data_IF_166420739262
#
_entry.id   IF_166420739262
#
_cell.length_a   1.000
_cell.length_b   1.000
_cell.length_c   1.000
_cell.angle_alpha   90.00
_cell.angle_beta   90.00
_cell.angle_gamma   90.00
#
_symmetry.space_group_name_H-M   'P 1'
#
loop_
_entity.id
_entity.type
_entity.pdbx_description
1 polymer ?
#
# COMPACT_ATOMS: atom_id res chain seq x y z
N UNK A 1 -33.79 24.38 -9.14
CA UNK A 1 -33.47 23.59 -10.10
C UNK A 1 -31.76 24.42 -9.81
N UNK A 2 -30.96 23.95 -9.19
CA UNK A 2 -29.76 24.26 -8.77
C UNK A 2 -28.52 23.95 -10.11
N UNK A 3 -28.31 24.50 -10.59
CA UNK A 3 -26.80 24.01 -10.91
C UNK A 3 -25.69 24.14 -10.60
N UNK A 4 -25.25 23.09 -9.99
CA UNK A 4 -23.85 23.30 -9.31
C UNK A 4 -22.70 23.72 -10.17
N UNK A 5 -22.10 25.02 -9.68
CA UNK A 5 -21.22 25.21 -10.60
C UNK A 5 -19.78 24.64 -10.52
N UNK A 6 -19.46 23.87 -11.01
CA UNK A 6 -18.40 22.75 -10.91
C UNK A 6 -16.96 23.55 -10.97
N UNK A 7 -16.05 24.09 -9.98
CA UNK A 7 -14.67 24.68 -9.96
C UNK A 7 -13.93 24.00 -11.12
N UNK A 8 -13.73 24.29 -12.64
CA UNK A 8 -13.55 23.82 -13.71
C UNK A 8 -11.82 24.61 -13.29
N UNK A 9 -10.60 23.29 -13.14
CA UNK A 9 -9.62 23.85 -13.08
C UNK A 9 -8.68 24.62 -14.33
N UNK A 10 -9.76 23.83 -15.26
CA UNK A 10 -9.44 24.33 -16.98
C UNK A 10 -10.04 26.03 -17.24
N UNK A 11 -11.09 26.11 -16.33
CA UNK A 11 -11.60 27.78 -16.55
C UNK A 11 -11.21 28.62 -15.68
N UNK A 12 -10.78 28.34 -14.50
CA UNK A 12 -9.64 28.59 -13.84
C UNK A 12 -8.19 29.56 -14.22
N UNK A 13 -7.56 28.32 -14.91
CA UNK A 13 -5.92 28.63 -15.51
C UNK A 13 -6.44 29.81 -16.78
N UNK A 14 -7.80 29.19 -17.49
CA UNK A 14 -7.69 29.88 -18.79
C UNK A 14 -8.54 31.37 -18.34
N UNK A 15 -9.06 31.63 -17.37
CA UNK A 15 -9.19 33.11 -16.99
C UNK A 15 -8.07 33.70 -16.46
N UNK A 16 -6.95 33.09 -15.41
CA UNK A 16 -5.25 33.87 -15.40
C UNK A 16 -4.77 33.90 -16.32
N UNK A 17 -4.55 33.10 -17.85
CA UNK A 17 -4.06 33.04 -18.80
C UNK A 17 -4.80 33.60 -19.83
N UNK A 18 -5.97 34.31 -19.98
CA UNK A 18 -7.07 34.21 -21.34
C UNK A 18 -7.95 35.68 -20.17
N UNK A 19 -7.49 36.72 -20.59
CA UNK A 19 -8.33 37.79 -21.53
C UNK A 19 -6.84 38.96 -21.51
N UNK A 20 -6.62 39.41 -22.39
CA UNK A 20 -5.78 40.57 -22.61
C UNK A 20 -4.60 40.96 -22.93
N UNK A 21 -4.11 39.89 -24.21
CA UNK A 21 -2.75 40.59 -24.53
C UNK A 21 -1.34 38.88 -24.52
N UNK A 22 -1.88 38.54 -25.26
CA UNK A 22 -0.88 36.93 -25.55
C UNK A 22 0.48 37.47 -25.63
N UNK A 23 1.05 37.05 -23.93
CA UNK A 23 2.59 37.09 -23.84
C UNK A 23 3.41 36.31 -24.66
N UNK A 24 3.90 36.37 -25.65
CA UNK A 24 4.39 35.46 -26.81
C UNK A 24 5.55 34.66 -25.47
N UNK A 25 5.99 35.01 -24.12
CA UNK A 25 6.40 34.17 -23.51
C UNK A 25 5.49 33.09 -22.71
N UNK A 26 4.22 33.43 -22.88
CA UNK A 26 3.81 32.70 -21.71
C UNK A 26 3.51 30.86 -22.91
N UNK A 27 2.97 31.59 -24.28
CA UNK A 27 3.08 30.31 -25.25
C UNK A 27 4.21 29.62 -25.33
N UNK A 28 5.27 30.36 -25.10
CA UNK A 28 6.88 29.73 -25.67
C UNK A 28 7.00 28.78 -24.19
N UNK A 29 6.56 29.24 -23.26
CA UNK A 29 6.90 28.34 -22.23
C UNK A 29 5.74 26.92 -22.03
N UNK A 30 4.49 27.10 -22.88
CA UNK A 30 3.54 26.04 -22.87
C UNK A 30 4.28 25.19 -24.10
N UNK A 31 4.45 25.64 -25.16
CA UNK A 31 5.29 24.51 -26.24
C UNK A 31 6.43 23.96 -25.63
N UNK A 32 7.37 25.05 -24.50
CA UNK A 32 8.39 24.29 -24.46
C UNK A 32 8.00 23.01 -23.30
N UNK A 33 6.88 23.25 -22.39
CA UNK A 33 6.73 21.94 -21.66
C UNK A 33 6.08 21.08 -22.32
N UNK A 34 5.29 21.62 -23.71
CA UNK A 34 5.01 20.31 -24.50
C UNK A 34 5.77 19.55 -24.87
N UNK A 35 6.60 20.12 -25.66
CA UNK A 35 8.08 19.15 -26.29
C UNK A 35 8.54 18.60 -25.00
N UNK A 36 9.01 19.55 -23.48
CA UNK A 36 9.79 18.34 -22.93
C UNK A 36 8.82 17.02 -22.50
N UNK A 37 7.69 16.95 -22.25
CA UNK A 37 6.74 16.09 -22.21
C UNK A 37 7.16 14.76 -23.64
N UNK A 38 6.70 15.68 -24.57
CA UNK A 38 6.68 14.01 -25.78
C UNK A 38 8.45 13.80 -25.93
N UNK A 39 9.19 14.90 -25.47
CA UNK A 39 10.33 13.77 -25.87
C UNK A 39 10.87 13.14 -24.08
N UNK A 40 10.48 13.51 -23.04
CA UNK A 40 10.41 12.18 -21.88
C UNK A 40 9.60 11.00 -22.33
N UNK A 41 8.70 11.19 -22.94
CA UNK A 41 7.66 10.27 -23.59
C UNK A 41 8.86 9.30 -24.95
N UNK A 42 8.80 9.57 -25.45
CA UNK A 42 10.25 9.04 -26.35
C UNK A 42 11.35 8.60 -25.80
N UNK A 43 12.12 9.13 -25.36
CA UNK A 43 13.17 8.68 -23.63
C UNK A 43 13.05 7.04 -23.64
N UNK A 44 11.32 7.85 -22.34
CA UNK A 44 11.20 6.60 -21.70
C UNK A 44 10.62 5.33 -23.10
N UNK A 45 10.22 5.24 -24.06
CA UNK A 45 9.56 4.49 -25.19
C UNK A 45 11.12 3.84 -25.49
N UNK A 46 12.37 4.28 -26.07
CA UNK A 46 13.63 3.87 -26.28
C UNK A 46 14.44 3.51 -25.63
N UNK A 47 14.29 4.17 -24.03
CA UNK A 47 15.04 3.09 -23.10
C UNK A 47 14.20 1.64 -22.69
N UNK A 48 12.99 1.41 -23.07
CA UNK A 48 12.40 0.09 -22.76
C UNK A 48 12.15 -0.58 -24.04
N UNK A 49 12.60 -0.01 -25.34
CA UNK A 49 13.42 -0.49 -25.87
C UNK A 49 14.81 -1.16 -25.80
N UNK A 50 15.53 -0.46 -25.86
CA UNK A 50 16.74 -0.76 -25.68
C UNK A 50 16.69 -1.58 -24.51
N UNK A 51 16.48 -2.04 -22.87
CA UNK A 51 16.04 -2.76 -22.59
C UNK A 51 15.48 -4.20 -22.98
N UNK A 52 14.55 -3.87 -24.05
CA UNK A 52 13.98 -5.24 -24.76
C UNK A 52 15.29 -6.00 -25.37
N UNK A 53 15.32 -5.00 -26.52
CA UNK A 53 16.46 -5.65 -27.50
C UNK A 53 17.81 -6.37 -26.46
N UNK A 54 18.60 -5.46 -25.44
CA UNK A 54 19.15 -6.27 -24.42
C UNK A 54 18.53 -7.72 -24.02
N UNK A 55 17.54 -7.77 -23.43
CA UNK A 55 17.13 -8.89 -23.16
C UNK A 55 16.31 -10.13 -24.24
N UNK A 56 16.52 -9.48 -25.34
CA UNK A 56 16.18 -10.18 -26.51
C UNK A 56 17.37 -10.80 -27.24
N UNK A 57 18.99 -10.11 -27.57
CA UNK A 57 20.23 -11.05 -27.51
C UNK A 57 20.34 -11.73 -26.67
N UNK A 58 20.39 -11.66 -24.91
CA UNK A 58 20.68 -12.51 -23.70
C UNK A 58 19.78 -13.74 -24.19
N UNK A 59 18.32 -14.04 -24.34
CA UNK A 59 17.61 -15.29 -24.88
C UNK A 59 18.01 -15.57 -26.02
N UNK A 60 18.34 -14.36 -27.18
CA UNK A 60 19.21 -15.31 -28.73
C UNK A 60 20.12 -16.08 -27.91
N UNK A 61 21.02 -15.59 -27.32
CA UNK A 61 22.41 -16.21 -26.79
C UNK A 61 22.14 -17.29 -26.13
N UNK A 62 21.60 -17.60 -25.18
CA UNK A 62 20.86 -18.70 -24.70
C UNK A 62 20.36 -20.08 -25.14
N UNK A 63 19.91 -19.38 -26.35
CA UNK A 63 19.18 -20.31 -27.42
C UNK A 63 20.20 -20.88 -28.64
N UNK A 64 20.96 -19.72 -29.22
CA UNK A 64 21.95 -20.27 -30.10
C UNK A 64 23.30 -20.79 -29.40
N UNK A 65 23.50 -21.04 -27.62
CA UNK A 65 24.73 -21.28 -27.13
C UNK A 65 24.67 -22.53 -26.86
N UNK A 66 23.34 -23.61 -27.34
CA UNK A 66 22.76 -24.90 -26.67
C UNK A 66 23.17 -25.23 -25.38
N UNK A 67 22.57 -24.35 -24.82
CA UNK A 67 22.61 -24.51 -23.03
C UNK A 67 20.72 -24.52 -23.00
N UNK A 68 20.44 -25.59 -23.51
CA UNK A 68 18.81 -26.73 -23.48
C UNK A 68 19.57 -27.16 -22.05
N UNK A 69 18.85 -27.19 -20.88
CA UNK A 69 18.74 -28.32 -19.77
C UNK A 69 18.36 -28.96 -20.80
N UNK A 70 19.32 -30.41 -20.17
CA UNK A 70 19.26 -31.48 -20.97
C UNK A 70 17.79 -32.39 -20.24
N UNK A 71 16.94 -32.26 -20.80
CA UNK A 71 15.45 -33.35 -20.73
C UNK A 71 16.55 -34.55 -20.63
N UNK A 72 16.60 -35.75 -19.66
CA UNK A 72 17.10 -36.62 -19.72
C UNK A 72 16.45 -38.00 -20.78
N UNK A 73 17.04 -38.26 -21.54
CA UNK A 73 16.86 -39.93 -22.46
C UNK A 73 15.92 -39.35 -23.66
N UNK A 74 16.17 -39.28 -24.98
CA UNK A 74 16.09 -40.13 -25.97
C UNK A 74 17.34 -40.42 -26.69
N UNK A 75 18.20 -41.80 -27.04
CA UNK A 75 19.10 -41.78 -27.33
C UNK A 75 19.24 -41.31 -29.38
N UNK A 76 20.26 -40.87 -29.52
CA UNK A 76 20.79 -40.10 -30.77
C UNK A 76 20.24 -40.93 -32.31
N UNK A 77 20.17 -40.03 -33.44
CA UNK A 77 21.18 -40.00 -34.04
C UNK A 77 20.96 -39.21 -35.33
N UNK A 78 21.86 -38.23 -35.50
CA UNK A 78 21.79 -37.23 -37.17
C UNK A 78 22.48 -38.23 -38.21
N UNK A 79 22.04 -37.97 -39.04
CA UNK A 79 22.35 -38.52 -40.51
C UNK A 79 22.41 -39.44 -41.01
N UNK A 80 21.85 -40.09 -42.23
CA UNK A 80 22.34 -41.09 -43.62
C UNK A 80 21.29 -41.86 -43.40
N UNK A 81 21.21 -42.09 -44.49
CA UNK A 81 19.87 -43.04 -45.35
C UNK A 81 20.08 -44.45 -45.62
N UNK A 82 19.44 -45.44 -46.19
CA UNK A 82 17.78 -45.40 -46.12
C UNK A 82 17.45 -46.79 -45.89
N UNK A 83 16.38 -47.21 -45.50
CA UNK A 83 15.48 -48.60 -45.54
C UNK A 83 15.26 -48.76 -44.63
N UNK A 84 13.72 -49.30 -44.67
CA UNK A 84 12.84 -50.08 -43.93
C UNK A 84 12.11 -50.12 -42.60
N UNK A 85 11.45 -49.59 -42.00
CA UNK A 85 9.95 -50.07 -42.10
C UNK A 85 9.29 -49.33 -41.31
N UNK A 86 7.65 -50.03 -41.46
CA UNK A 86 6.28 -49.22 -41.69
C UNK A 86 5.81 -48.53 -40.42
N UNK A 87 5.20 -47.62 -40.51
CA UNK A 87 3.43 -47.19 -39.33
C UNK A 87 4.36 -47.26 -37.91
N UNK A 88 4.27 -45.47 -37.69
CA UNK A 88 3.10 -44.80 -36.93
C UNK A 88 3.23 -43.53 -37.23
N UNK A 89 2.24 -43.00 -38.04
CA UNK A 89 2.17 -41.50 -38.21
C UNK A 89 1.56 -40.66 -37.59
N UNK A 90 1.90 -40.22 -36.61
CA UNK A 90 1.64 -38.86 -35.25
C UNK A 90 1.64 -37.87 -36.19
N UNK A 91 0.79 -37.10 -36.07
CA UNK A 91 0.33 -35.72 -37.49
C UNK A 91 1.60 -35.10 -36.61
N UNK A 92 2.51 -34.00 -37.72
CA UNK A 92 3.28 -33.41 -36.99
C UNK A 92 2.44 -32.24 -36.85
N UNK A 93 2.34 -32.15 -35.05
CA UNK A 93 2.08 -30.63 -34.42
C UNK A 93 2.95 -29.82 -35.15
N UNK A 94 2.32 -28.64 -35.63
CA UNK A 94 2.78 -27.91 -36.08
C UNK A 94 2.92 -26.63 -34.92
N UNK A 95 4.35 -26.24 -34.43
CA UNK A 95 4.39 -25.33 -33.76
C UNK A 95 4.71 -24.42 -34.13
N UNK A 96 3.18 -23.39 -33.47
CA UNK A 96 3.25 -22.17 -34.49
C UNK A 96 4.44 -21.64 -34.65
N UNK A 97 4.84 -21.06 -35.73
CA UNK A 97 5.74 -20.23 -36.22
C UNK A 97 5.18 -18.93 -35.87
N UNK A 98 5.75 -18.48 -35.16
CA UNK A 98 5.76 -16.84 -34.24
C UNK A 98 4.75 -16.61 -32.95
N UNK A 99 5.10 -17.14 -31.87
CA UNK A 99 3.70 -17.07 -30.38
C UNK A 99 4.75 -15.54 -30.07
N UNK A 100 5.62 -15.21 -30.51
CA UNK A 100 6.76 -13.77 -30.46
C UNK A 100 5.47 -12.37 -30.28
N UNK A 101 4.62 -12.04 -31.43
CA UNK A 101 4.28 -11.01 -31.56
C UNK A 101 2.82 -10.95 -30.28
N UNK A 102 2.35 -11.85 -30.49
CA UNK A 102 0.58 -12.20 -29.09
C UNK A 102 0.72 -11.81 -27.38
N UNK A 103 2.58 -13.04 -27.17
CA UNK A 103 2.80 -13.07 -25.94
C UNK A 103 3.57 -11.42 -25.81
N UNK A 104 3.86 -10.47 -26.64
CA UNK A 104 4.47 -8.92 -26.31
C UNK A 104 3.27 -8.06 -26.38
N UNK A 105 2.01 -8.69 -26.97
CA UNK A 105 0.44 -7.43 -27.06
C UNK A 105 0.11 -8.13 -25.68
N UNK A 106 0.12 -9.69 -25.56
CA UNK A 106 -0.60 -9.75 -24.27
C UNK A 106 0.54 -9.17 -22.82
N UNK A 107 1.41 -8.98 -23.08
CA UNK A 107 2.02 -8.32 -22.30
C UNK A 107 1.86 -6.46 -22.07
N UNK A 108 2.02 -6.31 -22.99
CA UNK A 108 1.71 -4.66 -23.10
C UNK A 108 -0.03 -4.72 -22.95
N UNK A 109 -0.69 -5.28 -23.25
CA UNK A 109 -2.36 -5.36 -22.74
C UNK A 109 -2.38 -5.11 -21.27
N UNK A 110 -1.28 -6.36 -20.83
CA UNK A 110 -1.58 -6.05 -18.75
C UNK A 110 -0.75 -5.11 -18.36
N UNK A 111 0.04 -4.24 -18.81
CA UNK A 111 0.98 -3.14 -18.27
C UNK A 111 0.18 -1.88 -18.54
N UNK A 112 -0.69 -1.82 -19.58
CA UNK A 112 -1.74 -1.10 -20.29
C UNK A 112 -2.84 -1.01 -19.00
N UNK A 113 -3.44 -2.26 -18.61
CA UNK A 113 -4.55 -2.83 -17.74
C UNK A 113 -4.00 -2.03 -16.34
N UNK A 114 -2.55 -2.22 -15.80
CA UNK A 114 -2.46 -2.29 -14.71
C UNK A 114 -2.36 -0.22 -14.43
N UNK A 115 -1.77 0.22 -15.58
CA UNK A 115 -1.32 1.79 -15.84
C UNK A 115 -2.27 2.83 -15.57
N UNK A 116 -3.67 2.09 -15.83
CA UNK A 116 -5.04 2.68 -16.20
C UNK A 116 -5.79 2.19 -14.56
N UNK A 117 -5.38 0.95 -13.90
CA UNK A 117 -5.81 1.27 -12.54
C UNK A 117 -5.26 1.51 -11.30
N UNK A 118 -4.07 2.09 -11.60
CA UNK A 118 -3.18 2.75 -10.73
C UNK A 118 -3.54 4.14 -11.05
N UNK A 119 -3.70 5.03 -12.35
CA UNK A 119 -4.52 6.14 -12.81
C UNK A 119 -5.75 6.32 -11.77
N UNK A 120 -6.66 5.44 -12.00
CA UNK A 120 -8.16 5.53 -11.24
C UNK A 120 -8.08 4.88 -9.95
N UNK A 121 -6.92 4.30 -9.05
CA UNK A 121 -6.54 4.42 -8.02
C UNK A 121 -6.01 5.70 -7.19
N UNK A 122 -5.31 6.53 -8.29
CA UNK A 122 -5.09 7.72 -7.64
C UNK A 122 -5.54 8.95 -7.70
N UNK A 123 -6.59 8.80 -8.71
CA UNK A 123 -7.62 9.82 -9.02
C UNK A 123 -8.53 9.49 -7.67
N UNK A 124 -9.07 8.59 -7.66
CA UNK A 124 -9.64 8.29 -5.59
C UNK A 124 -9.19 9.07 -4.92
N UNK A 125 -7.76 8.20 -4.71
CA UNK A 125 -6.98 9.00 -3.62
C UNK A 125 -6.95 10.20 -3.34
N UNK A 126 -6.22 11.12 -4.62
CA UNK A 126 -6.84 12.29 -4.69
C UNK A 126 -7.96 12.86 -3.88
N UNK A 127 -9.01 12.44 -4.48
CA UNK A 127 -10.21 13.00 -3.83
C UNK A 127 -10.43 12.93 -2.38
N UNK A 128 -9.93 11.58 -1.97
CA UNK A 128 -9.86 10.95 0.05
C UNK A 128 -9.21 11.92 0.38
N UNK A 129 -7.86 12.24 0.08
CA UNK A 129 -7.20 13.56 0.54
C UNK A 129 -7.44 14.94 0.49
N UNK A 130 -8.44 15.40 -0.81
CA UNK A 130 -9.02 16.63 -0.54
C UNK A 130 -9.94 16.64 0.34
N UNK A 131 -10.56 15.45 0.62
CA UNK A 131 -11.79 15.56 1.81
C UNK A 131 -11.04 15.82 2.96
N UNK A 132 -10.28 14.40 3.23
CA UNK A 132 -9.38 14.75 4.47
C UNK A 132 -8.96 16.09 5.24
N UNK A 133 -8.53 16.36 4.24
CA UNK A 133 -7.80 17.99 4.35
C UNK A 133 -8.82 19.21 4.57
N UNK A 134 -10.26 18.95 4.27
CA UNK A 134 -11.34 19.53 3.86
C UNK A 134 -12.25 19.69 5.75
N UNK A 135 -11.70 18.11 6.32
CA UNK A 135 -12.01 18.00 7.85
C UNK A 135 -11.08 18.60 8.60
N UNK A 136 -9.90 17.82 8.58
CA UNK A 136 -8.55 18.25 9.17
C UNK A 136 -8.57 20.25 8.89
N UNK A 137 -8.77 20.65 8.03
CA UNK A 137 -8.97 22.28 8.29
C UNK A 137 -10.50 22.68 9.11
N UNK A 138 -11.64 22.13 8.71
CA UNK A 138 -12.54 22.60 9.68
C UNK A 138 -11.92 22.22 11.65
N UNK A 139 -11.45 20.80 11.83
CA UNK A 139 -11.39 20.56 12.88
C UNK A 139 -10.55 21.32 13.71
N UNK A 140 -9.24 21.82 13.02
CA UNK A 140 -8.44 23.10 13.66
C UNK A 140 -8.91 23.96 13.53
N UNK A 141 -9.97 24.62 13.24
CA UNK A 141 -10.83 25.83 13.22
C UNK A 141 -11.57 25.93 14.59
N UNK A 142 -12.65 24.95 14.65
CA UNK A 142 -12.80 23.99 15.78
C UNK A 142 -12.30 24.25 17.19
N UNK A 143 -11.33 23.47 17.03
CA UNK A 143 -10.29 23.50 18.10
C UNK A 143 -9.83 24.31 18.63
N UNK A 144 -9.33 25.45 17.27
CA UNK A 144 -8.73 27.17 17.61
C UNK A 144 -9.78 27.59 18.83
N UNK A 145 -11.27 27.45 17.88
CA UNK A 145 -12.06 28.59 19.02
C UNK A 145 -13.05 27.83 19.88
N UNK A 146 -13.05 26.51 20.16
CA UNK A 146 -12.86 26.16 21.36
C UNK A 146 -11.94 25.70 22.37
N UNK A 147 -10.49 25.65 21.78
CA UNK A 147 -9.45 25.70 23.02
C UNK A 147 -8.84 26.97 24.11
N UNK A 148 -9.34 26.52 25.10
CA UNK A 148 -8.59 26.94 26.15
C UNK A 148 -6.61 26.59 26.11
N UNK A 149 -6.72 28.22 25.95
CA UNK A 149 -5.34 28.08 25.47
C UNK A 149 -3.84 26.78 25.75
N UNK A 150 -3.90 26.44 26.71
CA UNK A 150 -3.09 25.66 27.21
C UNK A 150 -3.47 24.37 26.94
N UNK A 151 -4.21 23.99 25.92
CA UNK A 151 -4.89 22.18 25.48
C UNK A 151 -4.78 22.36 24.57
N UNK A 152 -4.72 23.29 22.79
CA UNK A 152 -4.97 22.76 21.67
C UNK A 152 -4.10 21.53 21.16
N UNK A 153 -5.65 21.04 20.31
CA UNK A 153 -5.06 19.87 19.54
C UNK A 153 -5.14 20.38 18.20
N UNK A 154 -3.98 19.99 16.97
CA UNK A 154 -4.08 19.87 16.16
C UNK A 154 -4.02 18.88 15.30
N UNK A 155 -4.85 19.19 14.20
CA UNK A 155 -4.72 17.79 12.78
C UNK A 155 -3.99 18.19 11.87
N UNK A 156 -3.56 17.52 11.12
CA UNK A 156 -2.78 16.94 9.63
C UNK A 156 -3.22 15.70 9.11
N UNK A 157 -3.01 15.90 7.50
CA UNK A 157 -2.93 14.91 6.44
C UNK A 157 -1.25 14.13 6.32
N UNK A 158 -1.55 12.78 6.73
CA UNK A 158 -0.35 12.17 5.89
C UNK A 158 -1.12 10.87 4.98
N UNK A 159 -0.28 10.12 4.50
CA UNK A 159 -0.39 8.88 3.84
C UNK A 159 0.09 7.51 4.73
N UNK A 160 -0.81 6.27 4.83
CA UNK A 160 -0.41 5.38 5.47
C UNK A 160 -0.77 4.35 4.74
N UNK A 161 -0.31 2.74 4.63
CA UNK A 161 -0.21 1.70 3.98
C UNK A 161 -1.19 0.79 4.78
N UNK A 162 -1.68 0.67 5.11
CA UNK A 162 -2.73 -0.29 6.18
C UNK A 162 -2.21 -1.89 6.10
N UNK A 163 -2.24 -2.44 7.42
CA UNK A 163 -1.64 -4.02 7.17
C UNK A 163 -2.25 -4.35 6.37
N UNK A 164 -3.80 -3.99 6.11
CA UNK A 164 -4.75 -5.69 5.83
C UNK A 164 -4.55 -5.16 4.25
N UNK A 165 -3.67 -3.98 3.42
CA UNK A 165 -3.54 -3.95 2.04
C UNK A 165 -2.10 -4.28 1.33
N UNK A 166 -1.48 -4.78 2.82
CA UNK A 166 -0.33 -5.49 2.88
C UNK A 166 0.23 -6.89 2.00
N UNK A 167 -1.38 -7.70 1.89
CA UNK A 167 -1.65 -8.83 1.58
C UNK A 167 -1.19 -8.95 0.12
N UNK A 168 -0.36 -10.10 -0.25
CA UNK A 168 -0.18 -10.49 -1.76
C UNK A 168 -1.16 -10.59 -2.94
N UNK A 169 -1.91 -10.92 -2.62
CA UNK A 169 -3.48 -11.15 -3.17
C UNK A 169 -4.00 -9.72 -3.63
N UNK A 170 -4.02 -8.87 -2.73
CA UNK A 170 -4.41 -7.41 -3.05
C UNK A 170 -3.33 -6.80 -3.92
N UNK A 171 -1.81 -6.66 -3.70
CA UNK A 171 -0.97 -6.31 -4.25
C UNK A 171 -0.91 -7.25 -5.95
N UNK A 172 -1.16 -8.37 -6.00
CA UNK A 172 -1.09 -9.01 -7.20
C UNK A 172 -2.42 -8.35 -8.02
N UNK A 173 -3.67 -8.22 -7.51
CA UNK A 173 -4.82 -7.80 -8.49
C UNK A 173 -4.23 -6.42 -8.60
N UNK A 174 -3.46 -5.53 -7.95
CA UNK A 174 -3.37 -4.02 -8.49
C UNK A 174 -4.07 -2.89 -7.93
N UNK A 175 -4.65 -4.05 -6.75
CA UNK A 175 -5.13 -2.84 -5.24
C UNK A 175 -4.46 -1.70 -5.41
N UNK A 176 -4.75 -0.95 -5.02
CA UNK A 176 -4.19 0.55 -4.53
C UNK A 176 -3.84 0.44 -2.73
N UNK A 177 -2.68 0.48 -2.34
CA UNK A 177 -2.53 0.17 -0.92
C UNK A 177 -2.45 1.24 0.10
N UNK A 178 -2.44 2.63 -0.70
CA UNK A 178 -2.29 3.82 0.22
C UNK A 178 -3.47 4.71 0.30
N UNK A 179 -3.94 5.16 1.97
CA UNK A 179 -5.06 5.74 2.14
C UNK A 179 -4.63 6.93 3.38
N UNK A 180 -5.20 7.59 2.99
CA UNK A 180 -5.59 8.85 3.69
C UNK A 180 -5.68 8.65 5.61
N UNK A 181 -5.01 8.89 6.08
CA UNK A 181 -4.77 9.13 7.42
C UNK A 181 -4.83 10.48 8.42
N UNK A 182 -5.33 10.48 9.55
CA UNK A 182 -5.16 11.78 10.70
C UNK A 182 -4.18 12.13 11.44
N UNK A 183 -3.44 12.98 11.51
CA UNK A 183 -2.32 13.15 12.54
C UNK A 183 -3.02 13.70 13.40
N UNK A 184 -3.24 13.38 14.70
CA UNK A 184 -3.24 14.81 15.86
C UNK A 184 -2.35 14.12 16.89
N UNK A 185 -2.17 15.53 16.86
CA UNK A 185 -1.10 16.31 18.17
C UNK A 185 -2.15 17.21 18.96
N UNK A 186 -1.36 16.91 20.24
CA UNK A 186 -1.85 17.93 21.43
C UNK A 186 -0.72 18.72 21.72
N UNK A 187 -0.56 19.83 22.09
CA UNK A 187 0.17 20.29 22.91
C UNK A 187 0.06 20.51 24.42
N UNK A 188 1.91 20.28 24.33
CA UNK A 188 2.36 19.89 26.17
C UNK A 188 2.06 18.15 25.90
N UNK A 189 2.07 17.62 24.92
CA UNK A 189 2.22 16.04 24.95
C UNK A 189 3.08 15.49 23.98
N UNK A 190 4.05 14.62 24.18
CA UNK A 190 4.82 14.06 23.17
C UNK A 190 4.39 13.24 23.18
N UNK A 191 4.13 13.25 21.75
CA UNK A 191 3.81 12.10 20.58
C UNK A 191 2.56 12.27 19.53
N UNK A 192 2.46 11.52 18.86
CA UNK A 192 0.96 11.72 17.86
C UNK A 192 0.16 10.26 17.68
N UNK A 193 -0.90 10.49 17.14
CA UNK A 193 -2.44 9.52 16.83
C UNK A 193 -2.47 9.29 15.81
N UNK A 194 -2.98 8.56 15.20
CA UNK A 194 -3.30 8.20 13.92
C UNK A 194 -4.65 7.96 14.02
N UNK A 195 -5.95 8.59 13.25
CA UNK A 195 -7.12 8.18 13.55
C UNK A 195 -7.31 8.62 11.49
N UNK A 196 -8.27 7.38 11.24
CA UNK A 196 -9.41 6.87 9.98
C UNK A 196 -9.77 8.38 9.23
N UNK A 197 -9.80 8.92 8.45
CA UNK A 197 -10.71 10.26 8.15
C UNK A 197 -12.26 9.97 8.99
N UNK A 198 -12.63 8.48 8.72
CA UNK A 198 -13.78 8.30 9.37
C UNK A 198 -13.97 8.41 10.35
N UNK A 199 -12.86 8.13 11.70
CA UNK A 199 -13.00 8.63 13.08
C UNK A 199 -13.04 9.92 13.49
N UNK A 200 -12.27 10.53 12.58
CA UNK A 200 -12.69 12.37 12.40
C UNK A 200 -13.75 13.29 12.10
N UNK A 201 -14.38 12.25 10.86
CA UNK A 201 -15.93 12.71 10.73
C UNK A 201 -16.64 12.91 12.07
N UNK A 202 -16.52 11.35 12.32
CA UNK A 202 -17.41 11.03 13.73
C UNK A 202 -17.31 12.25 14.79
N UNK A 203 -16.07 12.35 15.26
CA UNK A 203 -15.71 13.15 16.32
C UNK A 203 -15.62 14.93 15.66
N UNK A 204 -16.14 15.21 14.35
CA UNK A 204 -16.36 16.15 14.31
C UNK A 204 -17.95 16.93 14.00
N UNK A 205 -18.78 15.55 14.47
CA UNK A 205 -20.41 15.76 14.97
C UNK A 205 -20.18 16.53 16.26
N UNK A 206 -19.51 15.64 17.32
CA UNK A 206 -19.11 16.26 18.88
C UNK A 206 -18.61 17.93 19.06
N UNK A 207 -17.77 18.02 17.78
CA UNK A 207 -16.87 19.33 18.19
C UNK A 207 -17.69 20.80 17.57
N UNK A 208 -18.93 19.61 16.28
CA UNK A 208 -19.68 20.95 15.76
C UNK A 208 -20.62 21.25 17.12
N UNK A 209 -21.15 20.05 17.80
CA UNK A 209 -22.43 20.59 18.82
C UNK A 209 -21.39 21.46 19.85
N UNK A 210 -20.24 21.33 20.36
CA UNK A 210 -19.61 21.84 21.68
C UNK A 210 -19.31 23.29 21.12
N UNK A 211 -18.97 23.20 19.75
CA UNK A 211 -19.09 24.94 19.00
C UNK A 211 -19.99 25.45 19.12
N UNK A 212 -21.06 25.15 18.05
CA UNK A 212 -22.60 25.46 18.62
C UNK A 212 -23.29 26.14 20.21
N UNK A 213 -22.49 24.76 21.03
CA UNK A 213 -22.80 24.98 22.36
C UNK A 213 -22.49 26.38 22.95
N UNK A 214 -21.05 26.62 22.75
CA UNK A 214 -20.63 27.83 22.83
C UNK A 214 -20.89 29.33 22.38
N UNK A 215 -21.41 29.32 21.16
CA UNK A 215 -21.88 30.26 20.45
C UNK A 215 -23.48 30.39 20.80
N UNK A 216 -24.35 29.24 20.93
CA UNK A 216 -25.38 29.94 21.84
C UNK A 216 -25.58 30.41 23.04
N UNK A 217 -24.76 30.42 23.78
CA UNK A 217 -24.53 30.98 25.29
C UNK A 217 -24.66 29.56 26.32
N UNK A 218 -25.22 28.68 25.75
CA UNK A 218 -25.49 27.65 26.84
C UNK A 218 -24.18 27.35 27.40
N UNK A 219 -23.01 27.16 27.27
CA UNK A 219 -21.64 27.55 28.59
C UNK A 219 -21.97 28.28 29.59
N UNK A 220 -22.82 27.47 30.74
CA UNK A 220 -22.78 28.14 31.81
C UNK A 220 -21.29 28.12 32.34
N UNK A 221 -20.91 29.54 32.74
CA UNK A 221 -19.42 30.17 32.91
C UNK A 221 -18.77 28.76 33.53
N UNK A 222 -17.44 28.28 32.89
CA UNK A 222 -16.52 27.74 33.67
C UNK A 222 -15.97 28.49 34.65
N UNK A 223 -16.37 28.75 35.67
CA UNK A 223 -16.18 29.29 36.77
C UNK A 223 -14.39 29.27 37.46
N UNK A 224 -13.61 29.48 35.88
CA UNK A 224 -12.03 29.73 36.63
C UNK A 224 -11.58 31.33 36.43
N UNK A 225 -12.54 31.99 37.46
CA UNK A 225 -12.13 33.83 37.61
C UNK A 225 -11.98 33.41 38.86
N UNK A 226 -10.55 33.78 39.24
CA UNK A 226 -10.51 33.66 40.92
C UNK A 226 -11.51 35.04 41.78
N UNK A 227 -12.14 35.06 42.68
CA UNK A 227 -12.94 35.84 43.79
C UNK A 227 -12.31 37.38 43.48
N UNK A 228 -13.13 38.16 44.00
CA UNK A 228 -13.53 38.57 45.23
C UNK A 228 -14.46 39.02 45.60
N UNK A 229 -15.51 38.46 46.90
CA UNK A 229 -16.29 39.39 47.72
C UNK A 229 -17.69 39.29 47.81
N UNK A 230 -18.35 38.54 48.68
CA UNK A 230 -19.88 39.12 49.01
C UNK A 230 -21.03 38.26 49.18
N UNK A 231 -20.67 37.62 50.69
CA UNK A 231 -21.52 37.02 51.41
C UNK A 231 -22.43 35.81 51.14
N UNK A 232 -22.79 35.16 52.00
CA UNK A 232 -23.27 33.31 51.94
C UNK A 232 -24.84 33.37 52.36
N UNK A 233 -25.13 32.20 51.80
CA UNK A 233 -26.48 31.27 52.17
C UNK A 233 -26.52 29.92 51.34
N UNK A 234 -26.32 28.89 51.98
CA UNK A 234 -26.76 28.00 51.88
C UNK A 234 -27.62 27.25 50.71
N UNK A 235 -27.56 26.07 49.82
CA UNK A 235 -28.32 24.89 49.57
C UNK A 235 -27.67 23.99 48.88
N UNK A 236 -27.22 22.68 49.80
CA UNK A 236 -26.76 21.61 48.83
C UNK A 236 -25.44 21.17 47.99
N UNK A 237 -24.65 20.42 48.73
CA UNK A 237 -23.83 19.52 47.80
C UNK A 237 -24.11 18.86 46.81
N UNK A 238 -24.37 19.01 45.54
CA UNK A 238 -23.97 18.19 44.71
C UNK A 238 -22.53 17.47 44.07
N UNK A 239 -21.72 16.78 44.93
CA UNK A 239 -21.04 16.00 44.48
C UNK A 239 -21.84 14.98 44.09
N UNK A 240 -21.65 15.33 42.31
CA UNK A 240 -22.12 14.17 41.21
C UNK A 240 -22.46 14.78 39.92
N UNK A 241 -21.35 15.09 39.48
CA UNK A 241 -21.32 14.48 38.23
C UNK A 241 -19.98 15.60 37.22
N UNK A 242 -19.08 14.73 37.67
CA UNK A 242 -17.96 15.07 37.03
C UNK A 242 -18.27 13.83 35.99
N UNK A 243 -19.05 14.89 35.03
CA UNK A 243 -19.56 14.05 33.31
C UNK A 243 -17.88 13.55 33.02
N UNK A 244 -17.61 12.24 32.73
CA UNK A 244 -16.80 12.01 31.81
C UNK A 244 -17.09 12.19 30.15
N UNK A 245 -16.71 13.56 30.37
CA UNK A 245 -16.84 14.35 29.31
C UNK A 245 -15.43 14.18 28.59
N UNK A 246 -16.05 12.62 27.41
CA UNK A 246 -15.01 12.41 26.60
C UNK A 246 -14.50 13.55 25.99
N UNK A 247 -13.11 13.84 25.75
CA UNK A 247 -12.68 14.88 25.09
C UNK A 247 -12.69 14.57 23.71
N UNK A 248 -13.71 15.69 22.87
CA UNK A 248 -13.64 15.02 21.53
C UNK A 248 -12.94 15.56 20.46
N UNK A 249 -11.55 16.41 21.25
CA UNK A 249 -10.53 16.03 20.37
C UNK A 249 -9.36 15.29 20.71
N UNK A 250 -9.08 14.62 21.33
CA UNK A 250 -8.25 14.04 22.02
C UNK A 250 -8.68 12.32 23.13
N UNK A 251 -8.30 11.16 21.90
CA UNK A 251 -8.95 10.02 22.59
C UNK A 251 -7.67 9.68 24.04
N UNK A 252 -7.56 8.87 24.92
CA UNK A 252 -6.68 8.92 25.60
C UNK A 252 -6.29 7.16 25.82
N UNK A 253 -6.98 6.69 24.80
CA UNK A 253 -6.49 5.17 24.53
C UNK A 253 -5.20 5.16 23.09
N UNK A 254 -4.69 4.41 23.80
CA UNK A 254 -3.49 3.64 22.69
C UNK A 254 -3.55 3.05 21.19
N UNK A 255 -3.47 3.47 20.39
CA UNK A 255 -3.76 2.90 18.79
C UNK A 255 -2.42 2.12 18.34
N UNK A 256 -2.51 1.16 17.91
CA UNK A 256 -1.11 -0.25 17.53
C UNK A 256 -0.81 0.82 16.22
N UNK A 257 0.47 1.53 15.94
CA UNK A 257 0.61 1.57 14.96
C UNK A 257 2.02 0.81 14.04
N UNK A 258 1.58 0.57 12.54
CA UNK A 258 2.64 -0.11 11.91
C UNK A 258 4.22 0.79 11.85
N UNK A 259 5.03 -0.20 12.86
CA UNK A 259 6.56 0.28 12.56
C UNK A 259 7.27 0.10 11.20
N UNK A 260 6.91 -1.21 10.67
CA UNK A 260 7.32 -1.87 9.59
C UNK A 260 7.14 -3.11 9.07
N UNK A 261 7.73 -3.38 8.26
CA UNK A 261 7.43 -4.89 7.18
C UNK A 261 9.18 -6.05 7.20
N UNK A 262 8.40 -6.79 7.70
CA UNK A 262 10.01 -7.19 7.38
C UNK A 262 9.43 -8.86 6.41
N UNK A 263 10.45 -8.77 5.04
CA UNK A 263 9.82 -10.31 4.71
C UNK A 263 10.70 -11.32 4.80
N UNK A 264 9.52 -12.67 4.97
CA UNK A 264 10.61 -13.28 4.77
C UNK A 264 10.26 -14.54 3.99
N UNK A 265 10.76 -15.15 3.02
CA UNK A 265 10.95 -16.17 2.34
C UNK A 265 11.12 -17.89 2.76
N UNK A 266 9.93 -18.41 2.39
CA UNK A 266 9.62 -19.73 2.92
C UNK A 266 10.23 -20.70 2.02
N UNK A 267 11.12 -20.67 1.18
CA UNK A 267 11.06 -21.50 0.10
C UNK A 267 12.33 -23.02 0.81
N UNK A 268 12.43 -22.71 1.72
CA UNK A 268 13.65 -23.68 2.43
C UNK A 268 12.92 -24.99 3.55
N UNK A 269 11.47 -23.93 3.70
CA UNK A 269 10.76 -25.31 3.60
C UNK A 269 9.65 -26.75 3.06
N UNK A 270 10.13 -26.57 1.70
CA UNK A 270 9.86 -27.31 1.00
C UNK A 270 10.87 -28.64 1.48
N UNK A 271 12.28 -28.12 1.83
CA UNK A 271 13.31 -28.98 2.14
C UNK A 271 13.19 -29.51 4.00
N UNK A 272 13.66 -30.31 4.55
CA UNK A 272 13.22 -30.36 5.99
C UNK A 272 14.86 -29.84 6.50
N UNK A 273 14.37 -28.61 6.77
CA UNK A 273 14.99 -27.36 7.12
C UNK A 273 14.49 -26.27 7.56
N UNK A 274 14.97 -26.06 9.28
CA UNK A 274 15.15 -25.29 10.25
C UNK A 274 15.59 -23.85 9.57
N UNK A 275 14.43 -23.13 9.15
CA UNK A 275 14.88 -21.35 8.65
C UNK A 275 14.99 -20.81 10.60
N UNK A 276 16.09 -20.29 10.44
CA UNK A 276 16.66 -19.71 11.17
C UNK A 276 17.70 -18.55 11.33
N UNK A 277 16.64 -16.98 11.13
CA UNK A 277 16.98 -15.84 10.07
C UNK A 277 16.67 -14.96 10.85
N UNK A 278 17.47 -13.48 10.94
CA UNK A 278 17.23 -12.12 11.34
C UNK A 278 17.32 -10.93 10.21
N UNK A 279 15.52 -10.99 9.84
CA UNK A 279 15.16 -10.67 8.84
C UNK A 279 14.66 -8.36 9.26
N UNK A 280 15.81 -7.99 8.16
CA UNK A 280 15.61 -6.31 8.33
C UNK A 280 13.50 -6.37 8.50
N UNK A 281 13.12 -5.04 9.30
CA UNK A 281 12.08 -4.45 9.39
C UNK A 281 12.01 -3.37 8.67
N UNK A 282 11.38 -3.17 7.59
CA UNK A 282 11.41 -2.01 6.89
C UNK A 282 10.54 -0.98 6.71
N UNK A 283 10.72 0.27 7.84
CA UNK A 283 9.85 0.92 8.45
C UNK A 283 8.63 2.03 6.85
N UNK A 284 7.76 2.65 7.09
CA UNK A 284 7.52 3.41 5.99
C UNK A 284 8.10 4.34 5.32
N UNK A 285 9.03 5.24 5.78
CA UNK A 285 9.72 5.69 5.03
C UNK A 285 10.82 4.66 4.11
N UNK A 286 11.05 3.47 4.36
CA UNK A 286 12.09 2.57 3.55
C UNK A 286 13.56 2.81 3.86
N UNK A 287 13.33 3.19 5.60
CA UNK A 287 14.66 2.93 6.31
C UNK A 287 14.61 1.24 7.43
N UNK A 288 15.73 1.19 7.71
CA UNK A 288 15.60 -0.03 8.70
C UNK A 288 15.44 0.54 9.85
N UNK A 289 14.35 -0.07 10.49
CA UNK A 289 13.59 0.18 11.88
C UNK A 289 13.96 -0.58 13.15
N UNK A 290 14.75 -1.97 12.86
CA UNK A 290 15.06 -2.61 13.52
C UNK A 290 15.47 -4.32 12.91
N UNK A 291 15.67 -5.56 13.42
CA UNK A 291 15.38 -6.77 13.03
C UNK A 291 14.74 -7.52 13.74
N UNK A 292 14.42 -8.36 13.20
CA UNK A 292 13.03 -9.44 13.26
C UNK A 292 13.67 -11.34 13.86
N UNK A 293 14.22 -11.17 14.91
CA UNK A 293 14.54 -12.68 14.70
C UNK A 293 13.77 -14.32 14.51
N UNK A 294 13.50 -14.85 13.16
CA UNK A 294 12.84 -15.56 12.55
C UNK A 294 13.07 -16.69 13.36
N UNK A 295 12.50 -17.58 13.42
CA UNK A 295 12.42 -19.23 13.59
C UNK A 295 11.47 -19.94 12.94
N UNK A 296 11.56 -21.06 12.22
CA UNK A 296 10.53 -21.47 11.17
C UNK A 296 10.71 -22.94 10.64
N UNK A 297 10.28 -23.85 11.07
CA UNK A 297 10.42 -24.89 10.77
C UNK A 297 9.07 -25.99 10.93
N UNK A 298 9.16 -26.80 9.83
CA UNK A 298 8.25 -27.74 9.48
C UNK A 298 7.82 -28.44 10.49
N UNK A 299 6.36 -28.64 10.76
CA UNK A 299 5.90 -29.61 12.00
C UNK A 299 5.35 -30.51 11.02
N UNK A 300 5.98 -32.08 11.21
CA UNK A 300 5.38 -33.43 10.64
C UNK A 300 3.99 -33.80 11.04
N UNK A 301 3.09 -33.99 9.87
CA UNK A 301 1.90 -34.10 10.34
C UNK A 301 1.66 -35.16 10.43
N UNK A 302 1.53 -35.57 12.05
CA UNK A 302 1.46 -37.37 12.43
C UNK A 302 -0.18 -37.43 11.97
N UNK A 303 0.02 -38.03 10.82
CA UNK A 303 -1.21 -38.84 10.43
C UNK A 303 -1.28 -40.02 10.96
N UNK A 304 -1.63 -40.70 12.04
CA UNK A 304 -1.84 -41.82 12.41
C UNK A 304 -2.81 -42.70 11.92
N UNK A 305 -2.00 -43.62 10.74
CA UNK A 305 -2.53 -45.00 10.72
C UNK A 305 -1.48 -45.21 9.09
N UNK A 306 -0.99 -46.22 9.26
CA UNK A 306 -0.24 -46.89 8.17
C UNK A 306 1.30 -47.14 8.64
N UNK A 307 1.73 -48.59 9.37
CA UNK A 307 2.99 -48.76 9.28
C UNK A 307 3.27 -48.80 8.24
N UNK A 308 4.79 -48.13 7.67
CA UNK A 308 5.75 -49.06 6.94
C UNK A 308 7.15 -48.33 6.97
N UNK A 309 8.41 -49.09 6.87
CA UNK A 309 9.48 -49.05 7.31
C UNK A 309 10.62 -47.96 6.71
N UNK A 310 11.68 -47.62 7.64
CA UNK A 310 12.60 -46.35 7.45
C UNK A 310 13.22 -46.76 6.28
N UNK A 311 12.57 -46.47 5.07
CA UNK A 311 13.94 -45.93 3.68
C UNK A 311 14.93 -44.81 3.47
N UNK A 312 16.13 -45.25 4.03
CA UNK A 312 16.92 -44.02 3.34
C UNK A 312 17.34 -43.77 2.03
N UNK A 313 16.65 -43.28 1.60
CA UNK A 313 16.63 -42.44 0.26
C UNK A 313 15.97 -41.19 0.27
N UNK A 314 16.78 -40.62 -0.29
CA UNK A 314 16.22 -39.10 -1.75
C UNK A 314 15.66 -38.21 -0.88
N UNK A 315 16.76 -37.06 -0.77
CA UNK A 315 15.81 -35.96 0.20
C UNK A 315 15.43 -34.87 -1.43
N UNK A 316 15.72 -35.08 -2.38
CA UNK A 316 14.85 -34.65 -3.60
C UNK A 316 13.48 -34.93 -3.82
N UNK A 317 12.81 -35.90 -3.99
CA UNK A 317 11.31 -36.51 -3.90
C UNK A 317 10.28 -36.14 -3.19
N UNK A 318 11.05 -35.64 -2.24
CA UNK A 318 9.99 -35.07 -1.23
C UNK A 318 9.46 -33.37 -1.60
N UNK A 319 10.30 -32.51 -1.72
CA UNK A 319 9.81 -31.53 -2.09
C UNK A 319 8.50 -31.11 -3.13
N UNK A 320 8.51 -31.91 -4.35
CA UNK A 320 8.07 -32.34 -5.32
C UNK A 320 5.90 -32.43 -4.58
N UNK A 321 6.51 -33.42 -3.71
CA UNK A 321 5.39 -34.38 -2.96
C UNK A 321 4.69 -33.28 -1.92
N UNK A 322 5.15 -32.09 -2.01
CA UNK A 322 4.60 -31.21 -1.31
C UNK A 322 3.76 -29.91 -1.74
N UNK A 323 3.92 -29.92 -2.94
CA UNK A 323 3.30 -29.17 -4.01
C UNK A 323 1.77 -29.36 -4.49
N UNK A 324 1.31 -27.94 -3.90
CA UNK A 324 -0.39 -27.79 -3.60
C UNK A 324 -1.04 -28.52 -2.29
N UNK A 325 0.16 -29.04 -1.39
CA UNK A 325 -0.23 -29.20 -0.23
C UNK A 325 -0.13 -28.29 1.15
N UNK A 326 -1.15 -28.56 1.85
CA UNK A 326 -0.69 -27.30 3.65
C UNK A 326 0.32 -28.19 3.99
N UNK A 327 1.01 -27.13 4.21
CA UNK A 327 2.72 -27.32 5.26
C UNK A 327 2.30 -26.61 6.40
N UNK A 328 2.31 -27.46 7.38
CA UNK A 328 2.05 -26.86 9.09
C UNK A 328 3.36 -26.54 9.33
N UNK A 329 3.53 -25.31 9.81
CA UNK A 329 5.12 -25.14 10.26
C UNK A 329 4.49 -24.17 11.68
N UNK A 330 5.87 -24.27 13.17
CA UNK A 330 5.60 -23.52 14.12
C UNK A 330 6.59 -22.52 13.42
N UNK A 331 6.40 -21.06 14.20
CA UNK A 331 6.91 -19.73 13.79
C UNK A 331 7.43 -19.06 15.32
N UNK A 332 8.84 -19.30 15.67
CA UNK A 332 9.11 -17.96 16.50
C UNK A 332 10.05 -16.71 16.26
N UNK A 333 9.26 -15.71 16.65
CA UNK A 333 9.69 -14.35 16.77
C UNK A 333 10.05 -13.84 17.60
N UNK A 334 11.34 -13.41 17.65
CA UNK A 334 11.54 -11.99 18.63
C UNK A 334 12.16 -10.90 18.25
N UNK A 335 11.84 -9.44 18.30
CA UNK A 335 11.91 -8.54 17.91
C UNK A 335 13.28 -8.03 18.86
N UNK A 336 14.95 -7.62 17.95
CA UNK A 336 15.90 -6.79 18.16
C UNK A 336 15.76 -5.36 17.88
N UNK A 337 16.05 -4.43 18.71
CA UNK A 337 15.94 -2.78 18.95
C UNK A 337 18.06 -2.60 18.24
#
# INVERSE_FOLDING_TARGET
MDESVLFDYDDAWHEVNGDGGGNPISTAVDQYMEQVTLKHQEDKQAALERQYEAFERYIQNLTAGGFTPSTPMTPGYGFGTPLGTPGTALPPFPFPANPKQMVRSKFFYWAQRKEEMFAESLKRLKSDVVRANALTREANMISRELGNSRRQTTYDVTLQIPAANLRPSKIKAGTFVCEPVIVVRRAGMSGSQLWTVAQLENKLIDMREMYNDKLNGVIRESSCASSPEGSPAHSVAQTSVDEVMIDPFFESQEHHNLIGVANVFLEVLFHDMKLDYQVPIISHQGEVAGRLHVQIYRVPNCDTEGVQSPDYGEGMERAESLLGKVITCRLNKTVEE
#
